data_IF_368346270490
#
_entry.id   IF_368346270490
#
_cell.length_a   1.000
_cell.length_b   1.000
_cell.length_c   1.000
_cell.angle_alpha   90.00
_cell.angle_beta   90.00
_cell.angle_gamma   90.00
#
_symmetry.space_group_name_H-M   'P 1'
#
loop_
_entity.id
_entity.type
_entity.pdbx_description
1 polymer ?
#
# COMPACT_ATOMS: atom_id res chain seq x y z
N UNK A 1 -11.72 13.10 1.58
CA UNK A 1 -10.42 13.07 2.35
C UNK A 1 -10.46 13.68 3.71
N UNK A 2 -10.78 14.50 4.08
CA UNK A 2 -11.03 15.05 5.33
C UNK A 2 -11.28 13.89 6.41
N UNK A 3 -11.83 13.31 6.02
CA UNK A 3 -11.97 11.82 6.92
C UNK A 3 -11.08 11.23 7.99
N UNK A 4 -10.09 10.97 7.10
CA UNK A 4 -8.55 10.61 7.19
C UNK A 4 -7.08 11.28 7.57
N UNK A 5 -7.33 13.26 7.95
CA UNK A 5 -6.83 13.73 8.42
C UNK A 5 -6.64 13.29 10.36
N UNK A 6 -5.50 14.07 10.82
CA UNK A 6 -5.19 13.44 11.98
C UNK A 6 -5.64 12.34 12.57
N UNK A 7 -5.64 11.13 11.83
CA UNK A 7 -6.19 9.34 12.26
C UNK A 7 -4.59 8.95 12.31
N UNK A 8 -4.52 8.24 12.85
CA UNK A 8 -3.46 6.93 13.41
C UNK A 8 -3.23 6.16 11.85
N UNK A 9 -2.30 5.61 11.48
CA UNK A 9 -2.08 4.45 10.31
C UNK A 9 -3.02 3.57 10.40
N UNK A 10 -3.07 3.10 12.30
CA UNK A 10 -4.22 2.01 12.47
C UNK A 10 -5.58 2.37 12.32
N UNK A 11 -6.24 3.97 12.81
CA UNK A 11 -7.03 3.75 12.58
C UNK A 11 -7.54 3.81 11.13
N UNK A 12 -6.71 4.44 10.25
CA UNK A 12 -6.75 4.56 8.62
C UNK A 12 -6.95 3.19 8.20
N UNK A 13 -6.11 2.34 8.34
CA UNK A 13 -6.72 1.46 7.75
C UNK A 13 -7.43 0.38 7.91
N UNK A 14 -7.95 0.72 9.00
CA UNK A 14 -9.33 0.19 9.59
C UNK A 14 -10.74 0.64 8.85
N UNK A 15 -10.42 1.72 8.61
CA UNK A 15 -12.16 2.92 8.01
C UNK A 15 -11.14 2.30 6.62
N UNK A 16 -10.47 2.04 6.20
CA UNK A 16 -9.86 1.56 4.52
C UNK A 16 -10.67 0.80 4.33
N UNK A 17 -10.48 -0.59 5.18
CA UNK A 17 -10.99 -1.60 5.37
C UNK A 17 -12.22 -1.97 5.28
N UNK A 18 -12.93 -1.15 6.57
CA UNK A 18 -14.21 -1.07 6.56
C UNK A 18 -15.22 -0.68 4.70
N UNK A 19 -14.59 0.06 4.75
CA UNK A 19 -15.10 1.03 2.74
C UNK A 19 -14.79 0.22 2.13
N UNK A 20 -13.70 -0.64 2.10
CA UNK A 20 -13.37 -1.92 0.69
C UNK A 20 -14.70 -3.11 1.40
N UNK A 21 -14.42 -2.83 1.97
CA UNK A 21 -15.14 -4.38 2.59
C UNK A 21 -16.92 -4.34 1.98
N UNK A 22 -17.36 -3.76 2.73
CA UNK A 22 -18.99 -2.82 2.85
C UNK A 22 -19.48 -2.47 1.29
N UNK A 23 -18.52 -1.47 0.21
CA UNK A 23 -18.22 -2.01 -0.78
C UNK A 23 -18.31 -3.00 -1.91
N UNK A 24 -17.43 -4.05 -1.07
CA UNK A 24 -17.28 -5.56 -1.92
C UNK A 24 -19.03 -6.09 -1.82
N UNK A 25 -19.03 -6.08 -0.42
CA UNK A 25 -20.60 -6.68 0.05
C UNK A 25 -21.77 -6.22 -1.24
N UNK A 26 -21.80 -5.05 -1.11
CA UNK A 26 -22.98 -4.10 -1.75
C UNK A 26 -22.77 -4.94 -3.19
N UNK A 27 -21.64 -4.53 -3.67
CA UNK A 27 -21.44 -5.13 -5.21
C UNK A 27 -21.77 -7.08 -5.65
N UNK A 28 -21.65 -7.61 -4.26
CA UNK A 28 -21.45 -8.76 -4.58
C UNK A 28 -23.18 -9.30 -4.84
N UNK A 29 -23.88 -8.24 -3.79
CA UNK A 29 -25.70 -8.51 -3.58
C UNK A 29 -26.14 -8.23 -4.68
N UNK A 30 -25.65 -6.91 -5.36
CA UNK A 30 -26.32 -6.29 -6.92
C UNK A 30 -25.96 -7.44 -7.66
N UNK A 31 -25.07 -8.21 -7.99
CA UNK A 31 -24.35 -9.01 -9.01
C UNK A 31 -24.94 -10.55 -8.48
N UNK A 32 -25.09 -11.19 -7.55
CA UNK A 32 -25.55 -12.21 -6.77
C UNK A 32 -23.89 -12.54 -6.93
N UNK A 33 -22.93 -12.38 -6.43
CA UNK A 33 -21.67 -12.97 -6.35
C UNK A 33 -21.60 -12.87 -4.64
N UNK A 34 -20.38 -13.99 -4.08
CA UNK A 34 -19.68 -14.15 -3.14
C UNK A 34 -18.64 -13.56 -3.17
N UNK A 35 -18.77 -12.96 -1.70
CA UNK A 35 -17.34 -11.76 -1.75
C UNK A 35 -16.19 -12.84 -0.27
N UNK A 36 -15.04 -12.82 -0.75
CA UNK A 36 -14.45 -13.45 -0.02
C UNK A 36 -12.99 -12.85 0.21
N UNK A 37 -12.26 -12.25 1.10
CA UNK A 37 -11.40 -11.57 1.97
C UNK A 37 -10.47 -12.41 2.86
N UNK A 38 -9.21 -12.32 3.04
CA UNK A 38 -8.45 -12.65 3.88
C UNK A 38 -7.50 -11.82 4.61
N UNK A 39 -7.13 -11.81 5.85
CA UNK A 39 -6.06 -10.94 6.12
C UNK A 39 -4.65 -11.62 6.40
N UNK A 40 -3.66 -11.16 6.53
CA UNK A 40 -2.47 -11.50 7.04
C UNK A 40 -1.86 -10.62 8.32
N UNK A 41 -1.45 -10.96 9.20
CA UNK A 41 -1.16 -10.34 10.32
C UNK A 41 0.41 -10.99 11.04
N UNK A 42 1.37 -9.97 10.70
CA UNK A 42 2.89 -10.02 10.73
C UNK A 42 3.49 -11.29 10.13
N UNK A 43 3.04 -11.45 8.85
CA UNK A 43 3.21 -12.85 8.18
C UNK A 43 2.96 -13.95 8.21
N UNK A 44 1.72 -14.24 9.19
CA UNK A 44 1.37 -15.33 9.59
C UNK A 44 -0.20 -15.22 9.28
N UNK A 45 -0.40 -16.21 8.16
CA UNK A 45 -2.08 -16.10 7.76
C UNK A 45 -3.04 -16.26 8.76
N UNK A 46 -3.99 -15.53 8.37
CA UNK A 46 -5.38 -15.73 9.33
C UNK A 46 -6.49 -15.73 7.89
N UNK A 47 -7.04 -16.94 7.59
CA UNK A 47 -8.04 -17.61 6.81
C UNK A 47 -9.15 -16.88 6.82
N UNK A 48 -10.10 -15.89 7.23
CA UNK A 48 -11.58 -15.44 7.21
C UNK A 48 -11.81 -16.20 5.54
N UNK A 49 -12.73 -17.60 5.39
CA UNK A 49 -12.84 -17.84 4.12
C UNK A 49 -14.22 -17.50 3.59
N UNK A 50 -15.22 -16.80 3.70
CA UNK A 50 -16.35 -16.78 3.14
C UNK A 50 -16.99 -15.41 3.71
N UNK A 51 -17.11 -13.99 3.30
CA UNK A 51 -17.89 -13.50 3.83
C UNK A 51 -19.47 -13.04 2.47
N UNK A 52 -20.27 -14.31 3.01
CA UNK A 52 -21.83 -14.36 2.46
C UNK A 52 -22.55 -13.38 2.92
N UNK A 53 -22.76 -12.38 3.43
CA UNK A 53 -23.53 -11.31 4.30
C UNK A 53 -25.15 -12.24 4.21
N UNK A 54 -25.57 -12.98 3.39
CA UNK A 54 -26.48 -13.10 3.55
C UNK A 54 -26.86 -14.17 4.33
N UNK A 55 -25.90 -15.09 4.58
CA UNK A 55 -25.42 -16.19 5.10
C UNK A 55 -25.51 -15.35 6.91
N UNK A 56 -25.79 -16.44 8.32
CA UNK A 56 -25.49 -16.15 9.72
C UNK A 56 -24.11 -16.25 9.96
N UNK A 57 -23.37 -17.16 9.51
CA UNK A 57 -22.29 -17.55 9.09
C UNK A 57 -21.54 -16.45 8.65
N UNK A 58 -22.03 -16.05 7.30
CA UNK A 58 -20.64 -14.90 7.06
C UNK A 58 -21.17 -13.41 7.41
N UNK A 59 -22.23 -13.34 8.29
CA UNK A 59 -22.62 -12.04 9.37
C UNK A 59 -21.02 -12.61 10.41
N UNK A 60 -21.35 -13.53 10.94
CA UNK A 60 -20.80 -13.37 12.22
C UNK A 60 -19.42 -13.36 11.85
N UNK A 61 -18.89 -14.08 10.62
CA UNK A 61 -17.37 -13.76 10.05
C UNK A 61 -16.54 -12.70 9.63
N UNK A 62 -17.75 -11.70 9.39
CA UNK A 62 -17.53 -10.16 9.33
C UNK A 62 -17.36 -9.61 10.50
N UNK A 63 -17.66 -9.89 11.64
CA UNK A 63 -17.65 -9.11 12.71
C UNK A 63 -16.33 -9.78 13.19
N UNK A 64 -15.85 -10.94 12.94
CA UNK A 64 -14.77 -11.42 13.48
C UNK A 64 -13.34 -10.75 12.83
N UNK A 65 -13.86 -10.30 11.32
CA UNK A 65 -12.65 -10.05 11.00
C UNK A 65 -12.38 -8.61 11.28
N UNK A 66 -13.65 -7.72 11.50
CA UNK A 66 -13.27 -6.37 11.63
C UNK A 66 -12.54 -6.15 13.15
N UNK A 67 -12.81 -6.96 14.19
CA UNK A 67 -11.93 -6.28 15.68
C UNK A 67 -10.70 -6.75 16.03
N UNK A 68 -9.85 -7.36 15.55
CA UNK A 68 -8.68 -7.10 15.18
C UNK A 68 -7.81 -6.70 14.08
N UNK A 69 -8.45 -5.92 13.20
CA UNK A 69 -7.53 -5.00 12.78
C UNK A 69 -6.34 -4.15 13.46
N UNK A 70 -4.75 -4.52 12.85
CA UNK A 70 -3.97 -4.34 13.48
C UNK A 70 -2.99 -3.41 11.98
N UNK A 71 -2.07 -1.93 12.71
CA UNK A 71 -1.04 -1.53 11.83
C UNK A 71 -0.82 -2.11 10.82
N UNK A 72 -0.03 -3.77 11.09
CA UNK A 72 0.56 -4.20 9.87
C UNK A 72 -0.35 -5.14 9.01
N UNK A 73 -1.61 -5.16 9.28
CA UNK A 73 -2.12 -6.17 8.50
C UNK A 73 -2.19 -5.85 6.83
N UNK A 74 -2.11 -7.21 6.42
CA UNK A 74 -2.13 -6.76 4.46
C UNK A 74 -3.47 -7.76 4.43
N UNK A 75 -4.34 -6.92 3.51
CA UNK A 75 -5.44 -7.60 2.96
C UNK A 75 -5.42 -8.59 1.86
N UNK A 76 -6.13 -9.55 1.96
CA UNK A 76 -6.28 -9.98 0.51
C UNK A 76 -7.79 -10.19 -0.06
N UNK A 77 -8.00 -9.48 -1.43
CA UNK A 77 -9.15 -9.69 -2.17
C UNK A 77 -9.10 -10.99 -2.68
N UNK A 78 -9.95 -11.96 -2.40
CA UNK A 78 -9.33 -13.00 -3.52
C UNK A 78 -10.92 -13.63 -4.10
N UNK A 79 -10.81 -13.10 -5.54
CA UNK A 79 -11.59 -14.04 -6.51
C UNK A 79 -10.99 -15.47 -6.68
N UNK A 80 -11.61 -16.63 -6.44
CA UNK A 80 -11.51 -17.49 -6.63
C UNK A 80 -11.68 -18.48 -8.02
N UNK A 81 -10.73 -18.78 -8.85
CA UNK A 81 -10.56 -19.31 -10.11
C UNK A 81 -12.31 -20.04 -10.26
N UNK A 82 -11.67 -20.95 -8.92
CA UNK A 82 -12.73 -22.21 -9.47
C UNK A 82 -14.68 -21.86 -9.20
N UNK A 83 -14.77 -20.70 -8.05
CA UNK A 83 -15.81 -20.00 -8.30
C UNK A 83 -16.44 -18.81 -8.80
N UNK A 84 -17.34 -19.43 -10.20
CA UNK A 84 -18.35 -18.51 -11.34
C UNK A 84 -18.40 -17.34 -10.33
N UNK A 85 -19.17 -17.49 -9.36
CA UNK A 85 -19.76 -16.24 -8.71
C UNK A 85 -18.63 -15.62 -7.76
N UNK A 86 -17.69 -15.39 -7.45
CA UNK A 86 -16.88 -15.06 -6.87
C UNK A 86 -16.78 -13.58 -7.32
N UNK A 87 -16.64 -12.25 -6.01
CA UNK A 87 -16.64 -10.73 -7.00
C UNK A 87 -15.22 -11.15 -7.82
N UNK A 88 -15.10 -10.51 -8.69
CA UNK A 88 -13.80 -9.44 -9.11
C UNK A 88 -13.46 -8.16 -7.97
N UNK A 89 -12.30 -8.28 -6.99
CA UNK A 89 -11.80 -7.37 -6.78
C UNK A 89 -11.14 -6.07 -7.42
N UNK A 90 -10.96 -6.15 -8.97
CA UNK A 90 -10.65 -5.06 -9.75
C UNK A 90 -12.13 -3.88 -9.72
N UNK A 91 -13.44 -4.52 -9.59
CA UNK A 91 -14.41 -3.91 -9.57
C UNK A 91 -14.72 -2.71 -8.39
N UNK A 92 -14.26 -3.74 -7.05
CA UNK A 92 -13.96 -3.22 -5.44
C UNK A 92 -13.63 -1.61 -5.38
N UNK A 93 -13.00 -1.83 -6.88
CA UNK A 93 -11.95 0.08 -6.07
C UNK A 93 -12.86 1.12 -6.36
N UNK A 94 -12.11 2.18 -6.06
CA UNK A 94 -12.82 3.68 -6.08
C UNK A 94 -13.98 4.22 -7.02
N UNK A 95 -14.95 4.71 -6.83
CA UNK A 95 -15.80 5.18 -8.00
C UNK A 95 -14.84 5.53 -9.09
N UNK A 96 -15.14 5.22 -10.61
CA UNK A 96 -14.35 5.44 -11.63
C UNK A 96 -13.83 7.00 -11.99
N UNK A 97 -14.61 7.79 -11.61
CA UNK A 97 -14.87 9.46 -11.85
C UNK A 97 -13.38 9.65 -10.65
N UNK A 98 -13.59 9.36 -8.93
CA UNK A 98 -12.54 9.51 -7.94
C UNK A 98 -10.93 8.76 -8.61
N UNK A 99 -11.06 7.70 -9.29
CA UNK A 99 -9.79 7.47 -9.86
C UNK A 99 -9.38 7.76 -11.14
N UNK A 100 -9.92 8.63 -12.19
CA UNK A 100 -9.49 9.28 -12.65
C UNK A 100 -9.20 10.83 -12.13
N UNK A 101 -9.87 11.02 -11.36
CA UNK A 101 -9.40 12.79 -10.73
C UNK A 101 -7.87 13.00 -10.07
N UNK A 102 -8.21 11.31 -9.22
CA UNK A 102 -6.67 10.73 -8.69
C UNK A 102 -5.48 10.79 -9.37
N UNK A 103 -5.48 9.64 -10.56
CA UNK A 103 -4.84 9.64 -11.31
C UNK A 103 -4.53 10.99 -12.03
N UNK A 104 -4.87 11.91 -12.45
CA UNK A 104 -5.07 12.84 -13.26
C UNK A 104 -4.13 13.71 -12.38
N UNK A 105 -4.09 14.09 -10.54
CA UNK A 105 -3.69 14.73 -10.00
C UNK A 105 -2.24 13.90 -9.50
N UNK A 106 -2.17 12.72 -9.90
CA UNK A 106 -1.03 12.08 -9.38
C UNK A 106 0.35 12.23 -11.12
N UNK A 107 -0.36 11.97 -11.82
CA UNK A 107 0.82 12.62 -13.01
C UNK A 107 1.34 13.57 -13.06
N UNK A 108 0.11 14.94 -12.47
CA UNK A 108 0.58 16.45 -12.48
C UNK A 108 1.97 16.26 -11.01
N UNK A 109 1.46 15.62 -10.05
CA UNK A 109 2.77 15.75 -9.05
C UNK A 109 3.66 14.87 -9.44
N UNK A 110 3.61 14.16 -10.06
CA UNK A 110 5.15 13.60 -10.77
C UNK A 110 6.02 14.18 -11.64
N UNK A 111 4.98 14.68 -12.73
CA UNK A 111 6.14 15.69 -13.35
C UNK A 111 6.44 16.77 -12.76
N UNK A 112 5.96 17.46 -11.69
CA UNK A 112 6.61 19.10 -10.53
C UNK A 112 7.93 18.67 -10.11
N UNK A 113 9.02 19.64 -9.87
CA UNK A 113 10.07 19.70 -9.37
C UNK A 113 9.59 19.44 -7.59
N UNK A 114 10.59 19.11 -7.00
CA UNK A 114 10.30 18.90 -5.19
C UNK A 114 9.86 20.56 -5.19
N UNK A 115 8.91 20.62 -4.64
CA UNK A 115 8.10 21.87 -3.97
C UNK A 115 6.85 22.06 -3.12
N UNK A 116 6.80 22.93 -1.96
CA UNK A 116 5.74 22.56 -1.34
C UNK A 116 4.32 22.84 -1.70
N UNK A 117 4.60 22.84 -3.02
CA UNK A 117 2.83 22.95 -3.89
C UNK A 117 2.73 21.27 -4.22
N UNK A 118 3.74 21.01 -4.83
CA UNK A 118 3.61 19.10 -4.96
C UNK A 118 3.36 18.96 -3.55
N UNK A 119 3.78 19.05 -2.22
CA UNK A 119 3.78 17.81 -1.04
C UNK A 119 2.15 18.49 -0.67
N UNK A 120 1.51 19.96 -1.18
CA UNK A 120 0.41 19.96 -0.60
C UNK A 120 -0.63 19.72 -1.57
N UNK A 121 -0.46 18.91 -2.86
CA UNK A 121 -1.10 18.30 -3.72
C UNK A 121 -1.31 16.99 -3.41
N UNK A 122 -0.07 16.40 -2.72
CA UNK A 122 -0.25 14.94 -2.68
C UNK A 122 -1.12 14.66 -1.37
N UNK A 123 -0.77 15.76 -0.07
CA UNK A 123 -1.83 15.90 0.87
C UNK A 123 -3.21 15.96 0.64
N UNK A 124 -3.52 17.17 -0.18
CA UNK A 124 -4.99 16.80 -1.02
C UNK A 124 -5.64 15.66 -1.55
N UNK A 125 -4.73 14.84 -2.02
CA UNK A 125 -4.78 13.81 -2.62
C UNK A 125 -4.97 12.64 -1.64
N UNK A 126 -5.10 12.54 -0.39
CA UNK A 126 -4.86 11.67 1.41
C UNK A 126 -3.97 11.38 1.78
N UNK A 127 -2.51 11.39 0.73
CA UNK A 127 -1.35 11.54 1.74
C UNK A 127 -0.87 11.88 2.65
N UNK A 128 -0.76 11.07 3.65
CA UNK A 128 0.24 11.78 4.86
C UNK A 128 1.07 12.47 5.02
N UNK A 129 1.64 13.23 4.91
CA UNK A 129 2.84 13.76 4.90
C UNK A 129 3.51 14.70 6.17
N UNK A 130 4.33 14.15 6.67
CA UNK A 130 5.08 15.17 7.89
C UNK A 130 5.47 16.26 7.19
N UNK A 131 5.88 17.02 7.95
CA UNK A 131 7.21 18.74 7.86
C UNK A 131 8.68 18.62 7.40
N UNK A 132 8.55 19.57 6.73
CA UNK A 132 10.30 19.55 6.19
C UNK A 132 10.37 18.61 5.27
N UNK A 133 9.56 17.14 4.16
CA UNK A 133 9.72 16.39 3.85
C UNK A 133 10.18 16.71 2.33
N UNK A 134 10.81 16.38 1.76
CA UNK A 134 11.11 16.40 0.56
C UNK A 134 10.72 15.54 -0.52
N UNK A 135 10.03 15.74 -1.85
CA UNK A 135 9.39 14.73 -2.20
C UNK A 135 9.70 15.11 -3.93
N UNK A 136 10.71 14.79 -4.31
CA UNK A 136 11.52 14.51 -5.95
C UNK A 136 10.53 14.38 -7.14
N UNK A 137 11.26 14.68 -8.07
CA UNK A 137 10.79 14.59 -9.84
C UNK A 137 9.97 12.48 -9.57
N UNK A 138 9.16 12.66 -10.71
CA UNK A 138 8.80 11.61 -11.21
C UNK A 138 8.50 10.57 -9.85
N UNK A 139 8.65 10.66 -8.39
CA UNK A 139 7.81 10.00 -7.19
C UNK A 139 6.40 9.71 -7.80
N UNK A 140 6.46 8.49 -7.32
CA UNK A 140 5.26 7.60 -7.95
C UNK A 140 4.08 6.85 -6.61
N UNK A 141 3.25 7.89 -5.65
CA UNK A 141 2.62 7.49 -4.80
C UNK A 141 1.15 6.98 -4.80
N UNK A 142 1.08 6.00 -4.57
CA UNK A 142 0.05 4.96 -5.10
C UNK A 142 -1.66 5.71 -5.46
N UNK A 143 -2.35 5.79 -6.21
CA UNK A 143 -3.44 6.56 -6.25
C UNK A 143 -4.62 5.62 -5.92
N UNK A 144 -4.57 4.46 -5.48
CA UNK A 144 -5.41 3.59 -5.49
C UNK A 144 -5.82 3.75 -3.99
N UNK A 145 -5.27 4.27 -2.93
CA UNK A 145 -6.19 4.51 -1.35
C UNK A 145 -4.87 5.41 -0.68
N UNK A 146 -4.44 6.97 -1.86
CA UNK A 146 -3.57 7.60 -0.73
C UNK A 146 -3.09 7.87 0.45
N UNK A 147 -4.77 7.45 1.29
CA UNK A 147 -4.40 7.70 2.29
C UNK A 147 -3.82 6.47 3.22
N UNK A 148 -3.71 5.52 2.44
CA UNK A 148 -2.92 4.06 3.25
C UNK A 148 -1.03 4.39 3.30
N UNK A 149 -0.66 6.06 2.57
CA UNK A 149 0.78 6.30 2.52
C UNK A 149 0.88 7.19 3.75
N UNK A 150 1.87 7.08 4.72
CA UNK A 150 1.85 8.14 6.07
C UNK A 150 3.35 8.18 5.41
N UNK A 151 4.22 9.52 5.35
CA UNK A 151 5.50 9.71 5.35
C UNK A 151 6.13 10.33 6.59
N UNK A 152 7.10 10.49 7.38
CA UNK A 152 7.22 11.40 8.16
C UNK A 152 7.87 12.77 7.73
N UNK A 153 8.29 13.17 8.89
CA UNK A 153 9.01 14.71 9.39
C UNK A 153 10.47 14.05 8.61
N UNK A 154 11.31 15.36 7.93
CA UNK A 154 11.95 15.69 7.27
C UNK A 154 13.13 14.25 6.75
N UNK A 155 11.65 13.67 6.01
CA UNK A 155 12.42 12.83 4.90
C UNK A 155 12.10 13.13 3.41
N UNK A 156 13.20 12.26 2.66
CA UNK A 156 13.63 12.67 1.17
C UNK A 156 13.03 11.50 0.65
N UNK A 157 12.28 11.83 -0.59
CA UNK A 157 11.67 10.72 -1.85
C UNK A 157 12.49 11.28 -2.39
N UNK A 158 13.53 9.99 -3.01
CA UNK A 158 14.23 10.37 -4.11
C UNK A 158 13.77 10.40 -5.66
N UNK A 159 14.35 11.09 -6.35
CA UNK A 159 13.39 10.98 -7.94
C UNK A 159 13.44 9.67 -8.66
N UNK A 160 12.28 9.72 -8.65
CA UNK A 160 11.25 8.07 -9.55
C UNK A 160 11.32 6.78 -8.45
N UNK A 161 11.60 7.59 -7.11
CA UNK A 161 10.70 6.29 -6.46
C UNK A 161 9.41 5.86 -6.42
N UNK A 162 9.02 4.80 -6.24
CA UNK A 162 7.61 4.26 -6.51
C UNK A 162 6.97 3.77 -4.61
N UNK A 163 6.07 4.44 -4.45
CA UNK A 163 5.55 3.59 -3.32
C UNK A 163 3.92 3.60 -3.60
N UNK A 164 3.45 1.72 -3.59
CA UNK A 164 2.51 0.81 -3.50
C UNK A 164 1.67 0.45 -2.57
N UNK A 165 0.31 0.73 -2.26
CA UNK A 165 -0.12 0.33 -1.60
C UNK A 165 -1.13 -0.95 -1.81
N UNK A 166 -0.92 -1.14 -3.08
CA UNK A 166 -1.83 -2.17 -3.69
C UNK A 166 -1.26 -3.26 -4.62
N UNK A 167 -1.70 -4.53 -4.61
CA UNK A 167 -1.26 -5.48 -5.76
C UNK A 167 -2.32 -6.05 -6.37
N UNK A 168 -2.64 -6.38 -8.06
CA UNK A 168 -3.47 -7.43 -8.33
C UNK A 168 -2.52 -8.96 -8.82
N UNK A 169 -2.61 -9.84 -8.15
CA UNK A 169 -1.92 -10.96 -8.04
C UNK A 169 -2.50 -12.18 -9.47
N UNK A 170 -3.48 -11.63 -9.94
CA UNK A 170 -3.83 -12.36 -11.39
C UNK A 170 -4.77 -12.80 -10.73
N UNK A 171 -6.46 -13.75 -11.77
CA UNK A 171 -7.46 -14.19 -11.37
C UNK A 171 -8.57 -13.54 -10.40
N UNK A 172 -8.63 -11.83 -10.61
CA UNK A 172 -9.41 -11.48 -9.86
C UNK A 172 -8.61 -11.37 -8.16
N UNK A 173 -7.73 -11.89 -7.68
CA UNK A 173 -7.12 -11.51 -6.39
C UNK A 173 -6.62 -9.86 -6.57
N UNK A 174 -6.19 -9.45 -4.91
CA UNK A 174 -6.10 -8.05 -4.78
C UNK A 174 -5.77 -7.88 -3.67
N UNK A 175 -4.28 -6.90 -3.39
CA UNK A 175 -3.53 -7.01 -1.82
C UNK A 175 -3.66 -5.77 -1.90
N UNK A 176 -3.83 -5.23 -0.38
CA UNK A 176 -3.60 -3.73 0.10
C UNK A 176 -3.28 -4.29 1.64
N UNK A 177 -1.94 -2.68 1.79
CA UNK A 177 -2.15 -2.43 2.81
C UNK A 177 -1.45 -1.22 3.20
N UNK A 178 -1.11 -1.09 4.75
CA UNK A 178 -0.26 0.41 4.64
C UNK A 178 1.19 0.50 4.13
N UNK A 179 1.81 1.62 3.59
CA UNK A 179 3.31 1.97 3.80
C UNK A 179 3.56 3.13 4.52
N UNK A 180 4.27 2.98 5.54
CA UNK A 180 4.51 3.87 6.29
C UNK A 180 6.16 4.53 6.16
N UNK A 181 6.69 5.45 5.94
CA UNK A 181 8.06 5.63 6.41
C UNK A 181 8.03 6.77 7.23
N UNK A 182 9.26 6.58 8.18
CA UNK A 182 9.23 7.50 9.37
C UNK A 182 10.05 8.79 9.30
N UNK A 183 10.62 8.79 10.64
CA UNK A 183 11.08 10.47 9.93
C UNK A 183 12.69 10.07 10.23
N UNK A 184 13.07 11.39 8.90
CA UNK A 184 14.80 11.61 8.99
C UNK A 184 14.94 10.08 8.10
N UNK A 185 13.98 10.17 7.21
CA UNK A 185 14.83 8.64 6.55
C UNK A 185 15.00 9.80 5.02
N UNK A 186 15.78 8.82 4.75
CA UNK A 186 16.25 8.60 2.77
C UNK A 186 15.80 7.90 2.14
N UNK A 187 15.01 7.64 0.99
CA UNK A 187 14.56 6.99 0.39
C UNK A 187 15.61 7.60 -0.99
N UNK A 188 16.51 6.20 -1.37
CA UNK A 188 17.02 6.59 -2.87
C UNK A 188 16.47 6.54 -3.80
N UNK A 189 16.71 7.18 -4.63
CA UNK A 189 15.76 7.37 -6.14
C UNK A 189 15.87 6.30 -7.40
N UNK A 190 14.35 5.94 -7.51
CA UNK A 190 14.15 4.81 -8.36
C UNK A 190 13.77 3.51 -7.06
N UNK A 191 13.85 4.00 -5.70
CA UNK A 191 13.67 3.07 -4.88
C UNK A 191 11.96 2.42 -4.96
N UNK A 192 11.58 1.24 -5.29
CA UNK A 192 10.03 0.52 -5.08
C UNK A 192 10.41 -0.02 -3.83
N UNK A 193 8.46 0.32 -3.71
CA UNK A 193 8.37 -0.25 -2.39
C UNK A 193 6.59 -0.44 -2.46
N UNK A 194 6.30 -1.48 -1.55
CA UNK A 194 4.96 -1.39 -1.47
C UNK A 194 4.51 -2.29 0.05
N UNK A 195 3.58 -1.95 1.01
CA UNK A 195 2.86 -3.11 2.19
C UNK A 195 4.11 -3.04 3.10
N UNK A 196 4.61 -1.93 3.42
CA UNK A 196 6.11 -1.88 4.39
C UNK A 196 6.28 -0.99 5.64
N UNK A 197 6.47 -1.10 6.39
CA UNK A 197 7.01 0.04 7.37
C UNK A 197 8.62 0.14 7.71
N UNK A 198 8.79 1.40 7.21
CA UNK A 198 10.31 1.57 7.55
C UNK A 198 10.11 3.03 8.99
N UNK A 199 10.77 2.22 9.25
CA UNK A 199 11.27 3.07 10.98
C UNK A 199 11.96 4.02 10.89
N UNK A 200 12.50 5.07 11.76
CA UNK A 200 12.86 5.82 11.71
C UNK A 200 14.51 6.15 11.43
N UNK A 201 15.15 7.01 10.44
CA UNK A 201 16.93 7.19 10.20
C UNK A 201 17.31 6.37 9.34
N UNK A 202 16.10 5.66 8.56
CA UNK A 202 16.65 4.79 7.29
C UNK A 202 16.79 5.13 5.95
N UNK A 203 18.08 4.63 5.68
CA UNK A 203 18.21 4.81 4.09
C UNK A 203 18.42 4.04 3.02
N UNK A 204 17.54 3.97 2.28
CA UNK A 204 17.81 3.20 0.85
C UNK A 204 18.57 3.55 -0.23
N UNK A 205 19.84 2.85 -0.66
CA UNK A 205 20.03 2.85 -1.95
C UNK A 205 19.42 3.26 -3.37
N UNK A 206 19.86 4.31 -4.29
CA UNK A 206 19.47 4.30 -5.36
C UNK A 206 18.94 2.66 -5.60
N UNK A 207 17.96 2.81 -6.28
CA UNK A 207 17.49 1.48 -7.43
C UNK A 207 17.09 0.45 -6.29
N UNK A 208 17.05 0.36 -5.21
CA UNK A 208 16.16 -0.79 -3.88
C UNK A 208 15.22 -1.39 -4.27
N UNK A 209 14.88 -2.07 -4.25
CA UNK A 209 13.27 -2.88 -4.27
C UNK A 209 13.34 -3.76 -3.26
N UNK A 210 12.28 -3.04 -2.40
CA UNK A 210 11.35 -3.56 -0.97
C UNK A 210 10.55 -4.47 -1.40
N UNK A 211 10.75 -5.57 -1.11
CA UNK A 211 9.58 -6.55 -1.72
C UNK A 211 8.75 -6.26 -0.42
N UNK A 212 7.70 -6.82 -0.85
CA UNK A 212 6.22 -6.46 -0.60
C UNK A 212 5.90 -7.73 1.17
N UNK A 213 6.89 -9.10 0.83
CA UNK A 213 7.34 -9.58 1.96
C UNK A 213 8.36 -8.98 3.33
N UNK A 214 8.96 -7.77 3.26
CA UNK A 214 9.40 -7.62 4.16
C UNK A 214 8.31 -6.18 5.16
N UNK A 215 8.17 -6.70 5.98
CA UNK A 215 7.08 -5.87 6.62
C UNK A 215 7.83 -5.14 7.44
N UNK A 216 9.05 -4.67 7.84
CA UNK A 216 9.24 -3.85 8.56
C UNK A 216 10.61 -3.95 8.56
N UNK A 217 11.21 -2.62 8.59
CA UNK A 217 12.97 -2.08 8.28
C UNK A 217 12.76 -1.43 9.20
N UNK A 218 14.11 -1.56 10.47
CA UNK A 218 13.97 -0.82 11.50
C UNK A 218 14.68 0.14 11.81
N UNK A 219 15.04 1.34 12.28
CA UNK A 219 15.45 1.87 12.36
C UNK A 219 17.09 2.33 12.31
N UNK A 220 17.34 3.58 11.57
CA UNK A 220 19.15 3.76 11.37
C UNK A 220 19.68 2.81 10.39
N UNK A 221 18.48 1.81 9.52
CA UNK A 221 19.13 0.59 9.10
C UNK A 221 19.79 1.31 7.53
N UNK A 222 20.48 0.89 6.56
CA UNK A 222 21.31 0.93 5.76
C UNK A 222 20.74 0.02 4.88
N UNK A 223 19.93 0.10 3.54
CA UNK A 223 19.58 -0.83 2.59
C UNK A 223 19.64 -0.61 1.40
N UNK A 224 20.32 -1.58 0.65
CA UNK A 224 20.42 -1.58 -1.17
C UNK A 224 20.88 -2.95 -1.33
N UNK A 225 20.61 -2.92 -2.62
CA UNK A 225 21.24 -4.38 -3.63
C UNK A 225 22.71 -3.79 -3.81
N UNK A 226 23.37 -4.96 -3.13
CA UNK A 226 25.16 -5.05 -3.79
C UNK A 226 24.77 -5.51 -5.01
N UNK A 227 25.01 -4.49 -6.18
CA UNK A 227 25.52 -4.93 -7.56
C UNK A 227 25.82 -6.65 -7.48
N UNK A 228 25.31 -7.51 -8.16
CA UNK A 228 26.44 -8.79 -8.29
C UNK A 228 27.73 -8.59 -8.63
N UNK A 229 28.36 -9.04 -8.00
CA UNK A 229 30.22 -9.20 -8.44
C UNK A 229 30.40 -9.55 -9.77
N UNK A 230 30.01 -8.77 -10.75
CA UNK A 230 30.84 -9.07 -12.48
C UNK A 230 32.21 -10.04 -12.18
N UNK A 231 31.98 -11.46 -11.87
CA UNK A 231 33.41 -11.93 -12.19
C UNK A 231 33.36 -11.83 -13.33
N UNK A 232 34.25 -11.08 -14.06
CA UNK A 232 35.21 -10.96 -15.24
C UNK A 232 36.17 -12.77 -14.94
N UNK A 233 35.82 -12.92 -16.32
CA UNK A 233 36.31 -14.38 -15.92
C UNK A 233 37.86 -14.34 -15.92
N UNK A 234 38.68 -14.46 -15.02
CA UNK A 234 40.00 -14.42 -14.68
C UNK A 234 40.27 -13.98 -13.63
N UNK A 235 39.11 -12.97 -12.83
CA UNK A 235 39.72 -12.86 -11.53
C UNK A 235 39.51 -14.18 -10.64
N UNK A 236 40.47 -14.25 -9.97
CA UNK A 236 40.29 -14.98 -8.24
C UNK A 236 39.70 -14.38 -7.46
N UNK A 237 38.94 -14.78 -6.49
CA UNK A 237 38.36 -14.06 -5.48
C UNK A 237 39.53 -13.81 -4.60
N UNK A 238 39.92 -12.74 -4.52
CA UNK A 238 40.30 -12.13 -2.98
C UNK A 238 39.91 -12.77 -1.89
N UNK A 239 40.32 -13.61 -1.17
CA UNK A 239 39.17 -14.10 0.25
C UNK A 239 39.70 -12.63 1.44
#
# INVERSE_FOLDING_TARGET
>A
MKKYQNKSPEEVIKMVTIEIVERAIQLGQKKNRSVYISKTSGGKGVEVTTLNPKTEEGRANLEKFFIPIRRHDTFHGLGKPEEKNAINWRVVNLPIWRRIILFLQLIRCSAMKGTPRKIKLYRKMGVHIGENTEIMQGVWLDHFRPELIFIGDNTLMGAFSRVTVHAYEGHGRFRYGLVEIGNNCTIGAGTAMGGIRIEDNVRTLPGTILSPYLVKVKDGAVIGWNPPHVQNPGEEKAR
#
